data_IF_068788905906
#
_entry.id   IF_068788905906
#
_cell.length_a   1.000
_cell.length_b   1.000
_cell.length_c   1.000
_cell.angle_alpha   90.00
_cell.angle_beta   90.00
_cell.angle_gamma   90.00
#
_symmetry.space_group_name_H-M   'P 1'
#
loop_
_entity.id
_entity.type
_entity.pdbx_description
1 polymer ?
#
# COMPACT_ATOMS: atom_id res chain seq x y z
N UNK A 1 -90.62 17.37 58.65
CA UNK A 1 -90.41 18.76 58.56
C UNK A 1 -89.59 18.97 57.50
N UNK A 2 -90.06 19.83 56.19
CA UNK A 2 -89.04 20.05 55.04
C UNK A 2 -88.34 21.09 55.39
N UNK A 3 -87.07 21.25 55.04
CA UNK A 3 -86.39 22.43 54.52
C UNK A 3 -85.28 22.04 53.17
N UNK A 4 -85.80 21.87 51.61
CA UNK A 4 -85.05 22.41 50.83
C UNK A 4 -83.90 23.59 50.43
N UNK A 5 -82.89 23.45 50.77
CA UNK A 5 -82.07 24.32 50.34
C UNK A 5 -81.47 24.41 48.83
N UNK A 6 -81.34 24.95 47.99
CA UNK A 6 -81.26 25.10 46.40
C UNK A 6 -79.56 25.95 46.42
N UNK A 7 -79.07 25.08 46.24
CA UNK A 7 -77.52 25.89 46.10
C UNK A 7 -77.47 25.69 44.99
N UNK A 8 -77.17 27.50 44.63
CA UNK A 8 -76.62 27.97 43.63
C UNK A 8 -75.23 27.74 43.02
N UNK A 9 -74.94 27.22 42.11
CA UNK A 9 -73.05 27.38 41.76
C UNK A 9 -72.48 29.08 41.68
N UNK A 10 -71.54 28.99 42.53
CA UNK A 10 -71.20 30.49 42.57
C UNK A 10 -70.48 30.47 41.04
N UNK A 11 -70.72 32.28 40.30
CA UNK A 11 -70.08 32.26 39.31
C UNK A 11 -69.01 31.64 38.74
N UNK A 12 -67.87 31.89 39.90
CA UNK A 12 -66.37 31.39 39.49
C UNK A 12 -65.75 30.00 39.22
N UNK A 13 -66.66 29.25 39.56
CA UNK A 13 -66.16 27.94 39.29
C UNK A 13 -66.52 27.41 37.27
N UNK A 14 -67.43 28.10 37.02
CA UNK A 14 -67.93 27.83 35.21
C UNK A 14 -66.37 28.72 34.23
N UNK A 15 -65.86 29.74 34.87
CA UNK A 15 -64.96 30.46 34.64
C UNK A 15 -63.93 29.93 34.93
N UNK A 16 -63.54 29.39 35.30
CA UNK A 16 -61.97 28.26 36.02
C UNK A 16 -61.98 26.55 35.44
N UNK A 17 -63.26 26.43 34.76
CA UNK A 17 -63.32 25.85 33.75
C UNK A 17 -62.97 25.76 32.71
N UNK A 18 -63.80 26.82 31.87
CA UNK A 18 -63.08 27.19 30.87
C UNK A 18 -61.50 28.09 30.76
N UNK A 19 -60.74 28.35 31.42
CA UNK A 19 -59.15 28.44 31.64
C UNK A 19 -58.88 27.25 31.48
N UNK A 20 -59.05 26.40 32.28
CA UNK A 20 -58.48 25.02 32.28
C UNK A 20 -58.67 24.37 31.01
N UNK A 21 -59.53 24.36 30.28
CA UNK A 21 -60.07 23.90 29.07
C UNK A 21 -59.20 24.06 28.35
N UNK A 22 -58.94 25.19 27.75
CA UNK A 22 -58.13 26.13 26.81
C UNK A 22 -56.71 26.17 27.19
N UNK A 23 -56.15 25.95 28.42
CA UNK A 23 -54.75 25.80 28.94
C UNK A 23 -54.54 24.36 28.35
N UNK A 24 -55.07 23.52 28.56
CA UNK A 24 -55.18 21.68 27.71
C UNK A 24 -55.01 21.76 26.45
N UNK A 25 -55.96 22.67 25.83
CA UNK A 25 -56.37 22.53 24.45
C UNK A 25 -54.77 23.23 23.78
N UNK A 26 -54.19 24.27 24.19
CA UNK A 26 -52.96 25.20 23.88
C UNK A 26 -51.74 24.54 23.96
N UNK A 27 -51.53 23.30 24.92
CA UNK A 27 -50.37 22.20 25.38
C UNK A 27 -50.35 21.56 23.99
N UNK A 28 -51.58 20.83 23.71
CA UNK A 28 -51.77 19.72 23.06
C UNK A 28 -51.06 20.03 21.31
N UNK A 29 -51.53 21.91 20.87
CA UNK A 29 -51.12 22.18 19.34
C UNK A 29 -49.76 22.26 20.02
N UNK A 30 -48.92 22.91 21.07
CA UNK A 30 -47.81 23.20 20.63
C UNK A 30 -46.85 21.97 20.41
N UNK A 31 -47.60 20.59 21.49
CA UNK A 31 -46.65 19.67 21.59
C UNK A 31 -46.77 19.05 20.10
N UNK A 32 -48.11 19.15 19.31
CA UNK A 32 -47.68 18.20 17.92
C UNK A 32 -47.14 19.31 17.12
N UNK A 33 -47.13 20.52 17.05
CA UNK A 33 -46.06 21.28 16.42
C UNK A 33 -44.56 21.06 16.67
N UNK A 34 -44.22 20.86 17.62
CA UNK A 34 -42.87 20.23 18.18
C UNK A 34 -42.22 18.97 17.34
N UNK A 35 -43.29 17.79 17.51
CA UNK A 35 -43.07 16.84 17.35
C UNK A 35 -42.52 16.91 15.49
N UNK A 36 -43.68 17.37 14.46
CA UNK A 36 -43.80 18.27 13.45
C UNK A 36 -42.09 18.36 12.93
N UNK A 37 -41.97 19.47 13.72
CA UNK A 37 -40.48 20.06 13.80
C UNK A 37 -39.05 19.07 14.48
N UNK A 38 -39.26 18.46 14.70
CA UNK A 38 -38.45 17.07 15.27
C UNK A 38 -38.42 16.05 14.03
N UNK A 39 -40.05 16.04 13.56
CA UNK A 39 -39.64 15.08 12.53
C UNK A 39 -38.96 15.54 11.01
N UNK A 40 -39.30 16.82 10.68
CA UNK A 40 -38.64 17.81 9.74
C UNK A 40 -36.88 18.26 10.01
N UNK A 41 -36.49 18.27 11.07
CA UNK A 41 -35.33 18.48 11.32
C UNK A 41 -34.58 16.99 11.08
N UNK A 42 -35.35 16.25 11.90
CA UNK A 42 -34.24 14.61 11.34
C UNK A 42 -34.35 14.26 9.82
N UNK A 43 -35.79 14.85 9.31
CA UNK A 43 -35.74 14.41 7.63
C UNK A 43 -34.29 15.51 6.96
N UNK A 44 -34.23 16.50 7.44
CA UNK A 44 -33.13 17.57 6.65
C UNK A 44 -31.81 17.12 7.54
N UNK A 45 -31.59 16.48 8.39
CA UNK A 45 -30.19 15.59 9.06
C UNK A 45 -29.70 14.91 7.98
N UNK A 46 -31.07 14.25 7.59
CA UNK A 46 -30.84 12.80 6.49
C UNK A 46 -30.49 13.16 4.80
N UNK A 47 -29.83 13.92 4.74
CA UNK A 47 -29.96 14.81 3.07
C UNK A 47 -28.77 15.11 2.79
N UNK A 48 -27.42 14.66 3.88
CA UNK A 48 -25.97 15.36 3.96
C UNK A 48 -25.10 14.14 4.31
N UNK A 49 -25.67 12.48 4.36
CA UNK A 49 -24.69 11.68 4.08
C UNK A 49 -24.11 11.39 2.52
N UNK A 50 -22.75 12.39 2.47
CA UNK A 50 -21.98 12.10 1.69
C UNK A 50 -21.43 10.56 2.03
N UNK A 51 -21.84 9.23 1.58
CA UNK A 51 -20.91 8.37 1.55
C UNK A 51 -20.00 8.76 0.45
N UNK A 52 -18.74 8.50 1.37
CA UNK A 52 -17.21 8.50 0.51
C UNK A 52 -17.61 7.42 0.37
N UNK A 53 -17.58 7.15 -1.71
CA UNK A 53 -17.08 6.00 -1.89
C UNK A 53 -15.88 5.28 -1.45
N UNK A 54 -15.59 4.38 -0.35
CA UNK A 54 -14.46 3.69 -0.51
C UNK A 54 -13.74 3.31 -0.91
N UNK A 55 -12.48 3.83 -1.72
CA UNK A 55 -12.26 3.20 -2.98
C UNK A 55 -12.22 1.91 -3.16
N UNK A 56 -12.10 1.39 -4.40
CA UNK A 56 -12.55 0.01 -4.94
C UNK A 56 -11.41 -0.89 -5.45
N UNK A 57 -11.07 -1.80 -4.91
CA UNK A 57 -10.27 -2.76 -5.51
C UNK A 57 -10.72 -3.98 -6.68
N UNK A 58 -9.82 -3.85 -7.74
CA UNK A 58 -10.11 -4.91 -8.61
C UNK A 58 -9.26 -5.64 -9.01
N UNK A 59 -9.57 -7.25 -9.40
CA UNK A 59 -8.50 -7.91 -9.75
C UNK A 59 -8.58 -8.23 -11.38
N UNK A 60 -7.19 -7.74 -11.96
CA UNK A 60 -7.41 -8.20 -13.63
C UNK A 60 -6.33 -9.18 -13.60
N UNK A 61 -6.77 -9.92 -14.31
CA UNK A 61 -5.40 -10.97 -14.72
C UNK A 61 -4.53 -11.63 -13.25
N UNK A 62 -4.71 -11.91 -12.20
CA UNK A 62 -4.29 -11.79 -10.77
C UNK A 62 -3.23 -10.41 -10.44
N UNK A 63 -3.36 -9.09 -11.20
CA UNK A 63 -3.04 -8.31 -10.55
C UNK A 63 -4.29 -7.28 -10.09
N UNK A 64 -3.88 -6.70 -8.89
CA UNK A 64 -4.54 -5.86 -8.45
C UNK A 64 -4.55 -4.65 -8.55
N UNK A 65 -5.73 -4.18 -8.72
CA UNK A 65 -6.01 -2.13 -9.01
C UNK A 65 -6.45 -1.56 -7.77
N UNK A 66 -6.52 -0.61 -7.04
CA UNK A 66 -7.12 -0.06 -6.70
C UNK A 66 -7.40 1.63 -7.14
N UNK A 67 -8.55 1.93 -7.06
CA UNK A 67 -9.27 3.23 -7.62
C UNK A 67 -9.92 4.09 -6.58
N UNK A 68 -9.17 5.07 -6.00
CA UNK A 68 -9.86 5.95 -4.73
C UNK A 68 -10.71 6.63 -5.39
N UNK A 69 -11.35 6.56 -6.70
CA UNK A 69 -12.80 7.47 -6.85
C UNK A 69 -13.11 6.39 -8.47
N UNK A 70 -14.60 6.85 -8.80
CA UNK A 70 -14.87 6.06 -10.01
C UNK A 70 -13.69 7.11 -11.45
N UNK A 71 -13.47 7.89 -10.83
CA UNK A 71 -12.87 8.72 -12.34
C UNK A 71 -11.12 8.95 -11.97
N UNK A 72 -10.99 8.81 -10.71
CA UNK A 72 -9.59 8.73 -10.80
C UNK A 72 -8.60 7.22 -11.19
N UNK A 73 -7.81 7.06 -12.32
CA UNK A 73 -7.49 5.93 -12.79
C UNK A 73 -5.96 6.01 -12.16
N UNK A 74 -5.45 6.82 -11.81
CA UNK A 74 -4.15 6.98 -11.74
C UNK A 74 -3.34 6.87 -10.17
N UNK A 75 -4.12 6.57 -9.46
CA UNK A 75 -3.03 6.72 -7.83
C UNK A 75 -1.99 5.97 -7.82
N UNK A 76 -0.93 6.85 -6.92
CA UNK A 76 0.04 6.49 -6.11
C UNK A 76 0.33 6.82 -4.64
N UNK A 77 0.34 5.68 -3.63
CA UNK A 77 0.27 5.88 -2.59
C UNK A 77 0.18 4.99 -1.54
N UNK A 78 -0.23 4.85 -0.37
CA UNK A 78 -0.56 3.95 0.21
C UNK A 78 -1.91 3.92 1.05
N UNK A 79 -2.45 2.68 0.65
CA UNK A 79 -3.74 2.36 1.59
C UNK A 79 -4.08 1.47 2.23
N UNK A 80 -4.66 1.64 3.01
CA UNK A 80 -4.90 0.59 4.31
C UNK A 80 -6.40 0.17 3.97
N UNK A 81 -6.22 -1.20 4.32
CA UNK A 81 -7.30 -2.03 4.27
C UNK A 81 -8.64 -2.13 5.07
N UNK A 82 -9.83 -1.53 4.96
CA UNK A 82 -10.48 -1.33 6.30
C UNK A 82 -10.61 -2.59 6.99
N UNK A 83 -10.40 -4.36 6.20
CA UNK A 83 -10.79 -5.24 6.38
C UNK A 83 -10.11 -5.71 7.43
N UNK A 84 -8.66 -5.50 6.87
CA UNK A 84 -7.70 -6.18 7.45
C UNK A 84 -6.81 -5.66 8.21
N UNK A 85 -6.71 -3.92 8.10
CA UNK A 85 -6.22 -2.99 8.97
C UNK A 85 -4.36 -3.23 8.19
N UNK A 86 -4.25 -4.02 7.06
CA UNK A 86 -2.70 -4.06 6.68
C UNK A 86 -2.77 -2.80 5.43
N UNK A 87 -1.69 -2.41 5.38
CA UNK A 87 -1.09 -1.37 4.49
C UNK A 87 -0.96 -1.79 2.93
N UNK A 88 -0.96 -1.85 2.30
CA UNK A 88 -0.81 -1.96 0.50
C UNK A 88 -0.16 -0.45 0.10
N UNK A 89 0.96 -0.43 -0.99
CA UNK A 89 1.12 0.57 -1.54
C UNK A 89 0.91 0.17 -3.30
N UNK A 90 0.34 1.54 -4.01
CA UNK A 90 -0.20 1.65 -4.90
C UNK A 90 0.79 2.46 -6.21
N UNK A 91 0.79 1.88 -6.79
CA UNK A 91 1.92 2.72 -8.01
C UNK A 91 0.81 2.77 -9.52
N UNK A 92 0.42 4.50 -9.93
CA UNK A 92 -0.37 4.17 -11.16
C UNK A 92 -1.36 2.81 -11.13
N UNK A 93 -2.29 3.05 -9.76
CA UNK A 93 -3.27 2.25 -9.66
C UNK A 93 -3.40 0.76 -9.49
N UNK A 94 -1.56 0.73 -9.56
CA UNK A 94 -1.22 -0.83 -9.58
C UNK A 94 -0.93 -1.07 -8.24
N UNK A 95 -1.49 -2.27 -7.42
CA UNK A 95 -0.92 -2.97 -6.19
C UNK A 95 0.38 -3.56 -6.31
N UNK A 96 1.79 -3.26 -5.57
CA UNK A 96 3.23 -3.40 -5.24
C UNK A 96 2.93 -4.51 -4.86
N UNK A 97 4.37 -5.23 -5.12
CA UNK A 97 5.02 -6.43 -4.24
C UNK A 97 6.71 -6.38 -4.14
N UNK A 98 7.10 -7.13 -3.00
CA UNK A 98 8.53 -7.13 -2.85
C UNK A 98 8.87 -5.93 -2.47
N UNK A 99 10.22 -5.52 -2.68
CA UNK A 99 10.57 -4.46 -2.56
C UNK A 99 10.81 -2.79 -3.11
N UNK A 100 10.19 -1.79 -2.49
CA UNK A 100 9.89 -0.92 -2.88
C UNK A 100 10.60 0.22 -2.18
N UNK A 101 11.00 1.82 -3.04
CA UNK A 101 11.16 3.15 -2.15
C UNK A 101 10.28 4.05 -2.27
N UNK A 102 9.55 4.24 -1.32
CA UNK A 102 8.72 5.91 -1.13
C UNK A 102 9.44 6.99 -0.45
N UNK A 103 9.30 8.39 -0.89
CA UNK A 103 9.68 9.29 -0.34
C UNK A 103 11.11 9.15 0.33
N UNK A 104 12.28 8.38 -0.28
CA UNK A 104 13.79 8.52 0.62
C UNK A 104 13.43 7.47 1.32
N UNK A 105 12.51 6.27 1.68
CA UNK A 105 12.78 5.36 2.53
C UNK A 105 12.10 3.81 1.82
N UNK A 106 12.94 2.95 1.94
CA UNK A 106 12.66 1.55 1.41
C UNK A 106 11.23 0.42 2.46
N UNK A 107 10.90 0.19 2.07
CA UNK A 107 9.51 -0.65 2.06
C UNK A 107 9.84 -2.07 1.55
N UNK A 108 8.77 -2.79 2.42
CA UNK A 108 9.18 -4.78 1.64
C UNK A 108 7.47 -4.99 1.93
N UNK A 109 6.83 -5.21 0.46
CA UNK A 109 5.58 -5.76 0.78
C UNK A 109 5.27 -7.27 0.47
N UNK A 110 4.82 -7.87 1.10
CA UNK A 110 4.83 -9.22 0.43
C UNK A 110 4.23 -9.85 -0.58
N UNK A 111 4.26 -11.15 -1.27
CA UNK A 111 3.60 -12.00 -2.19
C UNK A 111 2.23 -11.58 -2.37
N UNK A 112 1.38 -10.97 -1.13
CA UNK A 112 0.12 -10.63 -1.06
C UNK A 112 -0.10 -9.17 -1.47
N UNK A 113 0.65 -8.02 -1.00
CA UNK A 113 0.72 -7.20 -1.22
C UNK A 113 0.63 -5.93 -0.03
N UNK A 114 0.70 -7.08 1.07
CA UNK A 114 0.60 -6.25 2.66
C UNK A 114 2.00 -5.60 2.85
N UNK A 115 2.55 -5.00 3.71
CA UNK A 115 3.34 -4.28 3.85
C UNK A 115 4.44 -5.20 5.16
N UNK A 116 5.49 -5.46 4.90
CA UNK A 116 6.01 -5.92 6.19
C UNK A 116 5.96 -4.81 7.33
N UNK A 117 6.16 -5.23 8.62
CA UNK A 117 6.47 -4.50 9.71
C UNK A 117 7.05 -5.41 10.55
N UNK A 118 7.91 -4.55 11.55
CA UNK A 118 8.59 -5.36 12.94
C UNK A 118 9.65 -6.45 12.40
N UNK A 119 10.20 -7.01 12.01
CA UNK A 119 11.19 -8.12 11.25
C UNK A 119 12.43 -7.84 10.42
N UNK A 120 13.06 -8.96 10.05
CA UNK A 120 13.79 -9.26 9.21
C UNK A 120 13.21 -9.20 7.99
N UNK A 121 13.97 -8.75 7.06
CA UNK A 121 13.65 -9.44 5.45
C UNK A 121 14.89 -9.00 4.69
N UNK A 122 15.71 -10.33 5.11
CA UNK A 122 16.99 -10.32 4.10
C UNK A 122 18.21 -9.54 5.46
N UNK A 123 18.96 -8.89 5.05
CA UNK A 123 19.79 -8.18 5.46
C UNK A 123 19.15 -7.26 6.12
N UNK A 124 18.34 -6.79 6.06
CA UNK A 124 17.29 -5.02 6.36
C UNK A 124 16.46 -5.53 7.45
N UNK A 125 16.08 -4.73 8.67
CA UNK A 125 14.91 -4.58 9.74
C UNK A 125 14.07 -3.60 9.05
N UNK A 126 13.20 -3.88 9.15
CA UNK A 126 11.67 -3.24 8.62
C UNK A 126 11.24 -2.97 9.89
N UNK A 127 10.66 -1.36 10.45
CA UNK A 127 10.18 -0.93 11.53
C UNK A 127 9.24 -1.02 11.48
N UNK A 128 8.00 -0.31 12.78
CA UNK A 128 7.23 -0.06 12.80
C UNK A 128 6.05 0.80 11.81
N UNK A 129 6.57 1.55 11.55
CA UNK A 129 5.94 2.18 10.32
C UNK A 129 6.22 1.57 8.90
N UNK A 130 6.70 0.33 9.12
CA UNK A 130 7.07 -0.65 7.64
C UNK A 130 8.83 -0.39 7.13
N UNK A 131 9.27 1.14 7.34
CA UNK A 131 10.39 1.60 6.86
C UNK A 131 11.59 1.02 7.36
N UNK A 132 12.68 0.23 6.31
CA UNK A 132 13.71 -0.02 6.14
C UNK A 132 14.45 0.97 7.71
N UNK A 133 15.09 0.40 8.91
CA UNK A 133 16.05 1.09 9.32
C UNK A 133 17.53 1.00 8.77
N UNK A 134 18.04 2.52 9.03
CA UNK A 134 19.23 2.96 9.14
C UNK A 134 19.89 3.80 10.02
N UNK A 135 20.94 3.45 9.99
CA UNK A 135 22.13 4.34 11.44
C UNK A 135 21.40 3.90 12.18
N UNK A 136 21.43 3.23 12.71
CA UNK A 136 20.40 2.74 14.43
C UNK A 136 20.72 1.30 14.68
N UNK A 137 20.39 1.11 15.80
CA UNK A 137 20.33 -0.50 16.09
C UNK A 137 19.22 -0.86 16.05
N UNK A 138 18.87 -2.28 15.60
CA UNK A 138 17.71 -2.84 15.48
C UNK A 138 17.19 -3.60 16.74
N UNK A 139 15.78 -3.61 17.01
CA UNK A 139 14.94 -4.30 18.19
C UNK A 139 16.45 -5.16 19.45
N UNK A 140 16.95 -6.11 18.05
CA UNK A 140 17.61 -7.17 19.06
C UNK A 140 19.13 -6.96 18.95
N UNK A 141 19.45 -6.03 18.69
CA UNK A 141 20.93 -5.76 19.37
C UNK A 141 21.81 -4.98 17.93
N UNK A 142 21.92 -5.19 16.51
CA UNK A 142 22.58 -4.93 15.41
C UNK A 142 22.61 -3.37 14.63
N UNK A 143 23.32 -3.41 14.68
CA UNK A 143 23.62 -1.73 14.06
C UNK A 143 23.68 -2.01 12.92
N UNK A 144 23.14 -1.14 12.52
CA UNK A 144 22.90 -1.02 10.73
C UNK A 144 23.76 0.34 10.16
N UNK A 145 23.55 -0.02 8.71
CA UNK A 145 24.47 0.82 8.10
C UNK A 145 23.34 2.15 7.34
N UNK A 146 24.38 3.12 6.70
CA UNK A 146 23.29 4.18 6.05
C UNK A 146 22.15 3.81 4.73
N UNK A 147 22.67 1.74 4.14
CA UNK A 147 22.00 1.59 3.41
C UNK A 147 21.17 0.86 4.00
N UNK A 148 20.85 0.70 5.07
CA UNK A 148 19.79 0.09 6.39
C UNK A 148 20.35 -1.21 6.23
N UNK A 149 21.69 -2.51 5.45
CA UNK A 149 21.88 -3.63 6.15
C UNK A 149 22.61 -3.57 7.01
N UNK A 150 22.78 -4.88 8.08
CA UNK A 150 23.54 -5.11 9.09
C UNK A 150 24.90 -5.04 9.25
N UNK A 151 25.66 -4.18 10.10
CA UNK A 151 27.20 -4.31 10.12
C UNK A 151 27.89 -5.55 10.61
N UNK A 152 28.46 -5.84 9.91
CA UNK A 152 29.04 -7.45 10.17
C UNK A 152 30.84 -6.43 9.99
N UNK A 153 31.60 -6.83 11.35
CA UNK A 153 33.06 -6.29 11.57
C UNK A 153 33.12 -4.70 11.26
N UNK A 154 32.06 -3.95 11.50
CA UNK A 154 32.00 -2.63 11.11
C UNK A 154 31.73 -2.06 9.46
N UNK A 155 31.02 -3.50 8.86
CA UNK A 155 31.09 -2.83 7.35
C UNK A 155 29.83 -3.61 7.20
N UNK A 156 28.75 -2.77 6.25
CA UNK A 156 27.66 -3.57 5.81
C UNK A 156 27.88 -4.34 5.01
N UNK A 157 26.59 -5.50 5.30
CA UNK A 157 27.01 -7.02 4.70
C UNK A 157 26.46 -6.88 3.32
N UNK A 158 25.96 -5.85 2.95
CA UNK A 158 25.67 -5.89 1.56
C UNK A 158 25.96 -4.59 1.32
N UNK A 159 27.40 -4.18 0.69
CA UNK A 159 27.70 -3.11 0.51
C UNK A 159 26.98 -2.80 -0.84
N UNK A 160 27.02 -1.47 -1.25
CA UNK A 160 26.16 -0.17 -2.37
C UNK A 160 27.66 0.15 -2.63
N UNK A 161 28.02 -0.42 -3.96
CA UNK A 161 29.22 -0.02 -4.73
C UNK A 161 28.70 0.79 -6.21
N UNK A 162 29.61 1.55 -6.59
CA UNK A 162 29.62 2.12 -8.29
C UNK A 162 28.86 1.28 -9.41
N UNK A 163 29.06 -0.10 -9.18
CA UNK A 163 28.47 -1.10 -10.46
C UNK A 163 26.98 -1.21 -9.75
N UNK A 164 26.25 -1.30 -8.60
CA UNK A 164 25.18 -1.63 -8.20
C UNK A 164 24.20 -0.03 -8.22
N UNK A 165 25.23 0.92 -7.84
CA UNK A 165 24.16 1.90 -8.01
C UNK A 165 23.23 2.67 -8.79
N UNK A 166 23.96 2.62 -10.14
CA UNK A 166 23.31 3.22 -11.23
C UNK A 166 22.10 2.61 -12.10
N UNK A 167 21.88 1.16 -11.96
CA UNK A 167 20.67 1.13 -12.16
C UNK A 167 19.55 1.31 -11.06
N UNK A 168 19.74 1.53 -10.06
CA UNK A 168 19.44 1.86 -9.16
C UNK A 168 18.24 3.21 -8.99
N UNK A 169 18.86 4.38 -9.39
CA UNK A 169 18.38 5.13 -9.79
C UNK A 169 17.41 5.17 -10.94
N UNK A 170 17.65 4.30 -12.03
CA UNK A 170 16.98 4.24 -13.62
C UNK A 170 15.75 3.28 -12.92
N UNK A 171 16.00 2.19 -12.59
CA UNK A 171 14.79 1.43 -11.89
C UNK A 171 13.42 2.34 -10.48
N UNK A 172 14.34 2.84 -10.22
CA UNK A 172 13.16 3.70 -8.97
C UNK A 172 12.37 4.64 -10.12
N UNK A 173 13.33 5.68 -11.11
CA UNK A 173 12.68 6.97 -11.82
C UNK A 173 11.84 6.05 -13.06
N UNK A 174 11.73 4.18 -13.11
CA UNK A 174 10.91 3.63 -14.54
C UNK A 174 11.08 2.13 -13.82
N UNK A 175 10.37 2.36 -12.65
CA UNK A 175 9.96 0.89 -12.13
C UNK A 175 10.05 -0.72 -13.28
N UNK A 176 9.03 0.49 -14.41
CA UNK A 176 8.30 -1.11 -15.24
C UNK A 176 9.55 -1.51 -16.56
N UNK A 177 10.62 -0.63 -16.22
CA UNK A 177 11.94 -0.77 -16.78
C UNK A 177 11.93 -2.06 -17.64
N UNK A 178 11.66 -2.80 -18.87
CA UNK A 178 12.18 -4.00 -19.21
C UNK A 178 13.50 -4.19 -19.53
N UNK A 179 14.12 -5.49 -18.66
CA UNK A 179 15.32 -5.88 -18.45
C UNK A 179 15.71 -6.32 -19.55
N UNK A 180 16.61 -6.48 -20.17
CA UNK A 180 17.48 -7.67 -21.00
C UNK A 180 18.84 -7.85 -20.43
N UNK A 181 19.39 -9.18 -20.01
CA UNK A 181 19.97 -9.72 -19.90
C UNK A 181 20.92 -10.26 -21.01
N UNK A 182 21.87 -9.83 -21.51
CA UNK A 182 22.62 -10.37 -22.60
C UNK A 182 24.02 -10.92 -22.22
N UNK A 183 24.44 -12.14 -23.14
CA UNK A 183 25.74 -12.84 -22.74
C UNK A 183 25.66 -12.82 -21.67
N UNK A 184 25.49 -14.56 -20.94
CA UNK A 184 25.37 -14.84 -20.21
C UNK A 184 26.67 -15.72 -19.33
N UNK A 185 27.68 -15.90 -20.88
CA UNK A 185 29.09 -16.55 -20.46
C UNK A 185 29.82 -15.79 -19.30
N UNK A 186 29.50 -14.65 -18.85
CA UNK A 186 30.24 -13.72 -18.32
C UNK A 186 29.27 -13.48 -16.54
N UNK A 187 28.90 -14.36 -15.66
CA UNK A 187 28.45 -14.61 -14.79
C UNK A 187 29.76 -14.74 -13.86
N UNK A 188 30.15 -14.08 -12.73
CA UNK A 188 31.05 -13.97 -11.58
C UNK A 188 30.66 -14.04 -10.71
N UNK A 189 30.82 -15.35 -9.70
CA UNK A 189 30.32 -15.08 -8.14
C UNK A 189 31.46 -14.35 -7.49
N UNK A 190 31.11 -12.65 -6.92
CA UNK A 190 32.19 -12.47 -6.22
C UNK A 190 31.13 -12.48 -4.46
N UNK A 191 32.62 -11.53 -3.64
CA UNK A 191 32.13 -11.38 -2.48
C UNK A 191 32.71 -10.44 -1.54
N UNK A 192 31.63 -9.48 -1.03
CA UNK A 192 31.78 -8.56 -0.36
C UNK A 192 31.34 -8.69 0.75
N UNK A 193 31.72 -8.20 1.92
CA UNK A 193 31.99 -8.11 3.59
C UNK A 193 31.13 -9.64 4.13
N UNK A 194 31.50 -10.64 3.44
CA UNK A 194 30.86 -11.55 3.44
C UNK A 194 29.43 -12.51 2.81
N UNK A 195 28.86 -11.11 2.18
CA UNK A 195 27.59 -11.43 1.68
C UNK A 195 28.36 -11.70 0.31
N UNK A 196 27.70 -12.56 -0.35
CA UNK A 196 28.31 -13.47 -1.46
C UNK A 196 26.90 -12.92 -2.95
N UNK A 197 27.06 -12.70 -4.09
CA UNK A 197 26.47 -12.17 -4.92
C UNK A 197 26.61 -12.83 -5.96
N UNK A 198 26.07 -12.18 -7.27
CA UNK A 198 26.51 -12.46 -8.91
C UNK A 198 26.56 -11.40 -9.66
N UNK A 199 27.20 -11.12 -10.28
CA UNK A 199 27.75 -9.97 -11.04
C UNK A 199 27.08 -10.87 -12.86
N UNK A 200 26.38 -9.86 -13.48
CA UNK A 200 25.85 -10.10 -14.32
C UNK A 200 26.38 -8.74 -15.21
N UNK A 201 27.08 -9.30 -16.19
CA UNK A 201 28.22 -8.09 -17.38
C UNK A 201 27.52 -7.14 -17.80
N UNK A 202 26.37 -7.90 -18.59
CA UNK A 202 25.50 -6.86 -19.26
C UNK A 202 23.59 -6.83 -18.73
N UNK A 203 23.36 -5.75 -18.27
CA UNK A 203 22.06 -5.90 -18.35
C UNK A 203 21.29 -4.50 -18.93
N UNK A 204 20.73 -4.26 -19.86
CA UNK A 204 19.99 -3.61 -20.60
C UNK A 204 18.79 -2.91 -20.04
N UNK A 205 18.44 -1.79 -19.98
CA UNK A 205 17.37 -1.57 -18.97
C UNK A 205 16.55 -0.49 -20.40
N UNK A 206 15.46 -0.58 -20.81
CA UNK A 206 14.40 -0.07 -21.50
C UNK A 206 12.99 0.67 -21.13
N UNK A 207 12.48 1.73 -21.42
CA UNK A 207 11.29 2.36 -21.23
C UNK A 207 10.64 1.58 -22.27
N UNK A 208 9.68 0.53 -21.62
CA UNK A 208 8.82 -0.19 -22.40
C UNK A 208 7.80 0.17 -23.33
N UNK A 209 7.89 1.80 -23.20
CA UNK A 209 6.85 2.65 -24.15
C UNK A 209 7.53 3.53 -25.25
N UNK A 210 8.52 3.73 -25.22
CA UNK A 210 9.33 4.59 -26.00
C UNK A 210 10.71 3.75 -26.38
N UNK A 211 10.55 2.20 -26.24
CA UNK A 211 12.15 1.58 -26.66
C UNK A 211 13.40 2.45 -26.17
N UNK A 212 13.14 3.40 -25.52
CA UNK A 212 14.74 4.71 -25.16
C UNK A 212 15.63 3.17 -24.15
N UNK A 213 17.11 3.05 -24.39
CA UNK A 213 18.14 2.58 -23.69
C UNK A 213 17.98 3.76 -22.20
N UNK A 214 17.98 3.07 -20.90
CA UNK A 214 17.87 3.92 -19.69
C UNK A 214 19.07 3.56 -19.41
N UNK A 215 19.63 1.91 -19.21
CA UNK A 215 20.96 1.76 -18.98
C UNK A 215 21.20 0.47 -19.78
N UNK A 216 22.93 0.74 -19.38
CA UNK A 216 23.27 -0.73 -20.09
C UNK A 216 24.61 -0.67 -19.21
N UNK A 217 25.10 -1.77 -18.41
CA UNK A 217 26.20 -2.04 -17.58
C UNK A 217 25.73 -3.64 -16.78
N UNK A 218 26.54 -3.68 -15.38
CA UNK A 218 26.57 -4.79 -14.90
C UNK A 218 25.09 -4.65 -14.12
N UNK A 219 25.18 -5.88 -13.42
CA UNK A 219 23.38 -6.14 -12.42
C UNK A 219 24.21 -6.97 -11.44
N UNK A 220 23.87 -6.19 -10.31
CA UNK A 220 24.04 -7.24 -9.00
C UNK A 220 23.08 -8.14 -8.83
N UNK A 221 22.96 -9.31 -8.95
CA UNK A 221 21.80 -10.10 -8.17
C UNK A 221 22.27 -10.84 -6.96
N UNK A 222 21.33 -11.13 -5.69
CA UNK A 222 21.42 -11.80 -5.25
C UNK A 222 21.50 -13.40 -5.35
N UNK A 223 22.25 -14.22 -4.68
CA UNK A 223 22.16 -15.84 -5.14
C UNK A 223 21.26 -16.36 -5.14
N UNK A 224 19.96 -16.18 -4.50
CA UNK A 224 19.11 -16.80 -4.26
C UNK A 224 17.87 -16.09 -5.37
N UNK A 225 18.14 -14.97 -6.08
CA UNK A 225 17.14 -13.80 -7.18
C UNK A 225 16.68 -14.87 -8.01
N UNK A 226 15.52 -14.89 -7.90
CA UNK A 226 14.84 -15.84 -9.31
C UNK A 226 13.92 -14.95 -10.51
N UNK A 227 14.45 -15.60 -12.00
CA UNK A 227 13.64 -15.36 -13.23
C UNK A 227 12.46 -15.55 -13.25
N UNK A 228 11.50 -15.35 -13.08
CA UNK A 228 10.39 -15.48 -13.96
C UNK A 228 10.29 -15.49 -15.48
N UNK A 229 10.10 -16.69 -15.49
CA UNK A 229 10.08 -16.43 -17.59
C UNK A 229 8.41 -17.35 -18.37
N UNK A 230 7.57 -16.97 -18.89
CA UNK A 230 6.48 -18.03 -19.79
C UNK A 230 7.11 -18.69 -20.49
N UNK A 231 6.83 -19.59 -20.48
CA UNK A 231 7.66 -21.28 -21.40
C UNK A 231 6.58 -21.39 -22.89
N UNK A 232 5.30 -20.94 -22.71
CA UNK A 232 4.61 -21.02 -23.44
C UNK A 232 3.34 -21.71 -23.00
N UNK A 233 3.24 -21.97 -21.80
CA UNK A 233 2.43 -22.88 -21.36
C UNK A 233 2.39 -22.77 -19.52
N UNK A 234 3.48 -22.30 -19.00
CA UNK A 234 3.47 -22.08 -17.56
C UNK A 234 4.21 -21.58 -17.17
N UNK A 235 4.16 -20.68 -15.81
CA UNK A 235 5.35 -19.64 -15.63
C UNK A 235 6.11 -20.64 -14.92
N UNK A 236 7.78 -20.74 -14.76
CA UNK A 236 8.87 -21.26 -14.85
C UNK A 236 9.47 -19.79 -14.07
N UNK A 237 10.36 -20.86 -13.28
CA UNK A 237 11.80 -19.80 -12.89
C UNK A 237 13.14 -20.08 -12.67
N UNK A 238 13.83 -19.60 -13.11
CA UNK A 238 15.33 -19.69 -13.04
C UNK A 238 16.27 -19.09 -12.31
N UNK A 239 17.09 -19.78 -11.32
CA UNK A 239 17.98 -19.08 -10.55
C UNK A 239 18.77 -18.33 -11.05
N UNK A 240 19.57 -17.01 -10.00
CA UNK A 240 20.62 -16.55 -11.34
C UNK A 240 21.83 -17.07 -11.40
N UNK A 241 22.20 -18.41 -11.09
CA UNK A 241 23.12 -19.22 -10.98
C UNK A 241 23.13 -20.29 -12.40
N UNK A 242 22.12 -20.57 -12.62
CA UNK A 242 21.07 -20.99 -14.05
C UNK A 242 21.26 -20.47 -14.74
N UNK A 243 20.99 -19.05 -14.85
CA UNK A 243 21.56 -17.84 -16.05
C UNK A 243 22.43 -18.35 -17.52
N UNK A 244 23.60 -19.01 -16.44
CA UNK A 244 24.92 -19.10 -17.11
C UNK A 244 24.24 -20.15 -18.44
N UNK A 245 23.30 -20.80 -18.36
CA UNK A 245 23.14 -21.81 -19.60
C UNK A 245 22.26 -21.09 -20.22
N UNK A 246 21.78 -19.90 -20.73
CA UNK A 246 20.49 -19.63 -21.21
C UNK A 246 20.98 -18.37 -21.95
N UNK A 247 21.29 -18.58 -23.65
CA UNK A 247 21.82 -17.19 -24.61
C UNK A 247 21.53 -16.28 -24.15
N UNK A 248 20.17 -15.77 -23.15
CA UNK A 248 19.42 -14.37 -23.52
C UNK A 248 18.38 -14.33 -22.32
N UNK A 249 18.22 -13.78 -21.55
CA UNK A 249 16.88 -13.57 -20.76
C UNK A 249 15.77 -12.01 -21.15
N UNK A 250 14.50 -12.06 -20.98
CA UNK A 250 14.33 -10.72 -20.80
C UNK A 250 13.44 -10.69 -19.52
N UNK A 251 13.01 -9.68 -18.97
CA UNK A 251 12.09 -9.48 -17.98
C UNK A 251 11.44 -7.98 -18.13
N UNK A 252 9.95 -8.20 -17.55
CA UNK A 252 9.08 -6.95 -17.73
C UNK A 252 9.48 -5.91 -16.79
N UNK A 253 10.10 -6.76 -15.49
CA UNK A 253 10.12 -5.58 -14.10
C UNK A 253 11.73 -6.29 -13.79
N UNK A 254 12.03 -5.70 -13.14
CA UNK A 254 13.17 -5.81 -11.97
C UNK A 254 12.90 -5.37 -10.55
N UNK A 255 12.89 -6.04 -9.57
CA UNK A 255 12.69 -5.84 -8.32
C UNK A 255 14.54 -6.15 -7.51
N UNK A 256 14.84 -4.66 -6.96
CA UNK A 256 15.75 -4.49 -6.19
C UNK A 256 15.86 -4.35 -4.69
N UNK A 257 16.78 -4.96 -3.82
CA UNK A 257 16.90 -4.38 -2.22
C UNK A 257 17.40 -2.93 -2.13
N UNK A 258 17.33 -2.73 -0.91
CA UNK A 258 17.66 -1.62 -0.47
C UNK A 258 19.54 -1.46 -0.94
N UNK A 259 20.00 -2.14 -1.18
CA UNK A 259 21.49 -2.58 -1.17
C UNK A 259 21.61 -2.57 -2.95
N UNK A 260 20.76 -2.51 -3.21
CA UNK A 260 20.52 -2.04 -5.11
C UNK A 260 20.47 -4.33 -5.49
N UNK A 261 20.26 -4.90 -4.97
CA UNK A 261 20.58 -6.10 -5.03
C UNK A 261 19.09 -6.69 -6.01
N UNK A 262 19.34 -7.04 -7.13
CA UNK A 262 18.27 -7.56 -7.62
C UNK A 262 17.94 -9.17 -6.98
N UNK A 263 16.43 -8.93 -6.66
CA UNK A 263 16.07 -10.12 -5.89
C UNK A 263 14.91 -10.56 -6.67
N UNK A 264 14.10 -10.47 -7.66
CA UNK A 264 13.30 -10.81 -8.70
C UNK A 264 13.64 -10.00 -9.88
N UNK A 265 13.12 -11.00 -11.29
CA UNK A 265 12.91 -10.43 -12.04
C UNK A 265 11.77 -11.07 -12.79
N UNK A 266 10.14 -10.49 -13.09
CA UNK A 266 9.29 -10.62 -13.59
C UNK A 266 9.56 -10.74 -14.86
N UNK A 267 8.72 -12.08 -15.12
CA UNK A 267 8.77 -12.28 -16.67
C UNK A 267 8.09 -11.63 -17.84
N UNK A 268 9.05 -11.81 -19.46
CA UNK A 268 7.94 -11.81 -20.13
C UNK A 268 7.10 -12.80 -20.50
N UNK A 269 5.78 -12.35 -21.19
CA UNK A 269 5.06 -13.54 -21.78
C UNK A 269 5.67 -13.62 -23.13
N UNK A 270 5.99 -14.62 -23.41
CA UNK A 270 6.76 -14.75 -24.67
C UNK A 270 5.39 -15.16 -25.82
#
# INVERSE_FOLDING_TARGET
MFYKEKREMKPNYILEMRKLRNLKMRGYKIFGALILFFFICMNLLALSFSVEAEGRWENKDNVWYYYPTEEEHSFTGWVQSPESARWYFIKEGKMQTGWMSWKGKWYFLNADGGMAEKQWVGNFYVGEDGAVLTDRESPDGWKLSANGSYLFKGKPVQELNEKTARYIKVLMEHPDARAIFDSPSQLTLEKGNNYPFIIFKKMSLYDPKTSALLYEGDAGFHNYAVLEYYNGTTTDYIRAMDLMQIRSISGKQVFIDPAGFITYVAGDKR
#
